data_IF_357363566615
#
_entry.id   IF_357363566615
#
_cell.length_a   1.000
_cell.length_b   1.000
_cell.length_c   1.000
_cell.angle_alpha   90.00
_cell.angle_beta   90.00
_cell.angle_gamma   90.00
#
_symmetry.space_group_name_H-M   'P 1'
#
loop_
_entity.id
_entity.type
_entity.pdbx_description
1 polymer ?
#
# COMPACT_ATOMS: atom_id res chain seq x y z
N UNK A 1 13.40 -7.45 -30.54
CA UNK A 1 12.82 -8.09 -29.65
C UNK A 1 11.28 -8.33 -29.51
N UNK A 2 10.75 -9.43 -30.07
CA UNK A 2 9.16 -9.62 -30.27
C UNK A 2 8.46 -9.29 -29.09
N UNK A 3 7.00 -9.35 -29.28
CA UNK A 3 5.78 -8.96 -27.84
C UNK A 3 6.09 -10.55 -26.64
N UNK A 4 5.60 -11.34 -28.00
CA UNK A 4 5.66 -12.91 -26.86
C UNK A 4 6.74 -13.22 -25.74
N UNK A 5 7.87 -12.93 -26.36
CA UNK A 5 9.42 -12.94 -25.79
C UNK A 5 9.26 -12.17 -24.26
N UNK A 6 8.78 -10.51 -24.62
CA UNK A 6 8.62 -9.97 -23.56
C UNK A 6 7.77 -10.34 -22.78
N UNK A 7 6.37 -10.91 -23.08
CA UNK A 7 5.57 -11.18 -22.14
C UNK A 7 5.69 -12.69 -21.75
N UNK A 8 6.56 -13.48 -21.78
CA UNK A 8 7.45 -14.68 -21.29
C UNK A 8 8.16 -14.19 -20.49
N UNK A 9 8.84 -12.90 -20.14
CA UNK A 9 10.00 -12.86 -19.49
C UNK A 9 9.31 -12.16 -18.62
N UNK A 10 8.18 -11.03 -18.70
CA UNK A 10 7.18 -10.54 -17.36
C UNK A 10 6.78 -11.67 -16.75
N UNK A 11 6.01 -13.13 -17.48
CA UNK A 11 5.29 -14.36 -16.54
C UNK A 11 6.45 -15.08 -15.96
N UNK A 12 7.82 -14.90 -16.59
CA UNK A 12 8.71 -15.58 -15.66
C UNK A 12 9.05 -14.76 -14.58
N UNK A 13 9.13 -13.71 -14.81
CA UNK A 13 9.15 -12.78 -13.48
C UNK A 13 8.23 -13.04 -12.14
N UNK A 14 6.94 -12.75 -12.48
CA UNK A 14 6.03 -12.90 -11.64
C UNK A 14 5.74 -14.22 -10.99
N UNK A 15 5.87 -15.28 -11.75
CA UNK A 15 5.91 -16.71 -11.39
C UNK A 15 7.12 -17.17 -10.30
N UNK A 16 8.35 -16.26 -10.30
CA UNK A 16 9.53 -16.96 -9.62
C UNK A 16 9.18 -15.90 -8.44
N UNK A 17 8.90 -15.01 -8.74
CA UNK A 17 8.58 -13.95 -7.43
C UNK A 17 7.39 -14.59 -6.25
N UNK A 18 6.86 -15.18 -6.99
CA UNK A 18 5.06 -15.59 -6.05
C UNK A 18 4.31 -14.70 -6.46
N UNK A 19 3.97 -14.14 -7.29
CA UNK A 19 3.17 -12.92 -7.21
C UNK A 19 1.86 -12.76 -8.35
N UNK A 20 0.70 -12.92 -7.76
CA UNK A 20 -0.94 -13.16 -8.28
C UNK A 20 -0.95 -12.66 -9.31
N UNK A 21 -1.09 -12.95 -10.44
CA UNK A 21 -1.88 -12.81 -11.71
C UNK A 21 -2.70 -11.78 -11.71
N UNK A 22 -3.51 -11.64 -10.37
CA UNK A 22 -4.00 -9.95 -10.27
C UNK A 22 -3.46 -9.08 -10.83
N UNK A 23 -2.22 -8.86 -10.28
CA UNK A 23 -1.43 -7.78 -10.81
C UNK A 23 -1.40 -7.55 -12.19
N UNK A 24 -1.76 -7.78 -13.02
CA UNK A 24 -1.55 -7.90 -14.82
C UNK A 24 -2.99 -6.84 -14.27
N UNK A 25 -3.92 -7.15 -13.78
CA UNK A 25 -4.68 -5.82 -13.98
C UNK A 25 -4.83 -4.53 -13.24
N UNK A 26 -3.57 -4.25 -12.46
CA UNK A 26 -3.65 -3.02 -11.74
C UNK A 26 -3.51 -2.34 -12.42
N UNK A 27 -3.42 -0.80 -13.04
CA UNK A 27 -2.91 0.44 -13.55
C UNK A 27 -1.39 0.33 -13.34
N UNK A 28 -1.26 0.67 -12.15
CA UNK A 28 0.49 0.55 -12.06
C UNK A 28 1.02 -0.24 -12.25
N UNK A 29 1.12 -1.51 -12.95
CA UNK A 29 1.88 -2.22 -13.57
C UNK A 29 2.27 -1.35 -14.74
N UNK A 30 1.29 -1.33 -15.64
CA UNK A 30 0.97 -0.39 -17.32
C UNK A 30 1.76 0.41 -16.88
N UNK A 31 1.91 1.57 -15.81
CA UNK A 31 2.41 2.70 -15.45
C UNK A 31 4.23 1.94 -15.17
N UNK A 32 4.32 1.23 -14.15
CA UNK A 32 5.72 0.39 -14.47
C UNK A 32 6.29 0.23 -15.97
N UNK A 33 5.90 -0.51 -16.66
CA UNK A 33 5.78 -0.90 -18.18
C UNK A 33 6.29 0.35 -18.80
N UNK A 34 5.44 1.60 -18.89
CA UNK A 34 5.79 2.42 -19.57
C UNK A 34 6.85 3.48 -19.44
N UNK A 35 7.11 3.14 -17.78
CA UNK A 35 8.15 4.08 -17.27
C UNK A 35 9.31 3.26 -17.51
N UNK A 36 9.58 2.05 -17.53
CA UNK A 36 10.88 1.08 -17.92
C UNK A 36 11.12 1.55 -19.39
N UNK A 37 9.98 1.34 -20.24
CA UNK A 37 10.13 1.31 -22.14
C UNK A 37 10.76 3.17 -21.88
N UNK A 38 10.57 3.82 -21.83
CA UNK A 38 10.78 5.62 -21.47
C UNK A 38 11.79 5.54 -20.70
N UNK A 39 12.34 4.83 -20.13
CA UNK A 39 13.87 5.08 -19.00
C UNK A 39 14.99 4.98 -20.10
N UNK A 40 16.13 5.13 -19.33
CA UNK A 40 16.97 5.16 -20.14
C UNK A 40 17.53 3.81 -20.68
N UNK A 41 18.56 4.09 -21.89
CA UNK A 41 18.95 2.55 -22.23
C UNK A 41 19.88 1.53 -21.18
N UNK A 42 19.85 0.38 -20.71
CA UNK A 42 20.23 -0.60 -19.72
C UNK A 42 20.01 0.20 -18.15
N UNK A 43 18.60 0.15 -18.37
CA UNK A 43 18.05 0.96 -17.05
C UNK A 43 18.05 -0.81 -16.29
N UNK A 44 18.31 -0.50 -14.98
CA UNK A 44 18.10 -1.31 -13.78
C UNK A 44 17.16 -1.07 -13.07
N UNK A 45 16.26 -2.31 -12.45
CA UNK A 45 15.43 -1.66 -11.38
C UNK A 45 16.51 -1.47 -10.38
N UNK A 46 15.87 -0.40 -9.23
CA UNK A 46 16.84 -0.33 -8.01
C UNK A 46 16.78 -0.98 -6.45
N UNK A 47 17.82 -0.89 -6.22
CA UNK A 47 18.47 -1.89 -5.35
C UNK A 47 17.49 -2.51 -4.02
N UNK A 48 17.65 -3.39 -3.55
CA UNK A 48 16.86 -3.79 -2.55
C UNK A 48 16.89 -2.62 -1.54
N UNK A 49 17.93 -2.08 -0.74
CA UNK A 49 18.23 -0.84 -0.01
C UNK A 49 17.80 0.21 -0.42
N UNK A 50 17.85 0.63 -1.64
CA UNK A 50 16.76 1.94 -1.77
C UNK A 50 15.40 1.66 -1.90
N UNK A 51 14.96 0.93 -2.65
CA UNK A 51 13.67 0.43 -2.36
C UNK A 51 12.91 0.17 -1.32
N UNK A 52 14.01 -0.06 -0.07
CA UNK A 52 13.60 -0.40 1.05
C UNK A 52 13.15 0.52 1.83
N UNK A 53 14.13 2.10 2.14
CA UNK A 53 14.27 2.93 2.68
C UNK A 53 13.97 4.64 1.64
N UNK A 54 14.23 4.93 0.76
CA UNK A 54 14.02 6.12 -0.15
C UNK A 54 12.46 6.15 -0.61
N UNK A 55 12.77 4.65 -1.88
CA UNK A 55 11.24 5.05 -2.76
C UNK A 55 10.36 4.24 -1.93
N UNK A 56 10.56 3.58 -0.80
CA UNK A 56 9.80 3.51 0.16
C UNK A 56 8.68 4.53 0.98
N UNK A 57 9.63 5.50 1.38
CA UNK A 57 9.23 6.72 1.72
C UNK A 57 8.91 7.82 0.82
N UNK A 58 9.10 7.64 -0.10
CA UNK A 58 8.76 8.61 -1.66
C UNK A 58 7.06 8.35 -1.53
N UNK A 59 7.15 6.87 -2.12
CA UNK A 59 5.65 6.21 -2.62
C UNK A 59 4.70 6.47 -1.13
N UNK A 60 5.21 6.22 -0.05
CA UNK A 60 4.20 7.17 1.46
C UNK A 60 3.94 8.47 1.22
N UNK A 61 5.00 9.33 0.74
CA UNK A 61 4.61 10.88 0.64
C UNK A 61 3.66 11.28 -0.86
N UNK A 62 3.84 10.54 -1.82
CA UNK A 62 2.94 10.81 -2.54
C UNK A 62 1.56 10.13 -2.63
N UNK A 63 1.59 9.03 -1.39
CA UNK A 63 0.21 8.71 -1.55
C UNK A 63 -0.48 9.48 -0.24
N UNK A 64 0.28 10.24 0.98
CA UNK A 64 -0.30 10.87 1.80
C UNK A 64 -0.83 12.44 0.80
N UNK A 65 0.05 12.57 -0.09
CA UNK A 65 -0.18 14.08 -0.62
C UNK A 65 -1.67 13.16 -1.52
N UNK A 66 -1.77 12.42 -2.40
CA UNK A 66 -2.95 12.35 -2.55
C UNK A 66 -4.21 12.13 -1.80
N UNK A 67 -4.09 11.65 -0.74
CA UNK A 67 -4.93 12.06 0.18
C UNK A 67 -5.04 13.05 0.85
N UNK A 68 -4.49 13.92 0.49
CA UNK A 68 -4.50 15.47 1.53
C UNK A 68 -5.98 15.78 1.04
N UNK A 69 -6.38 16.33 0.24
CA UNK A 69 -7.73 16.38 -0.40
C UNK A 69 -8.56 16.06 0.90
N UNK A 70 -8.86 14.51 1.06
CA UNK A 70 -9.60 14.07 1.89
C UNK A 70 -9.36 14.34 3.49
N UNK A 71 -8.34 14.62 4.10
CA UNK A 71 -7.51 14.97 5.28
C UNK A 71 -8.53 16.21 5.33
N UNK A 72 -8.38 17.01 4.12
CA UNK A 72 -8.52 18.86 4.27
C UNK A 72 -9.98 18.78 4.96
N UNK A 73 -10.59 17.89 4.18
CA UNK A 73 -12.18 18.10 4.90
C UNK A 73 -12.54 17.63 6.07
N UNK A 74 -11.74 17.04 6.96
CA UNK A 74 -11.88 16.50 7.94
C UNK A 74 -12.35 18.07 9.33
N UNK A 75 -11.81 18.94 8.97
CA UNK A 75 -11.88 20.37 9.76
C UNK A 75 -12.85 20.69 9.72
N UNK A 76 -13.77 20.59 8.17
CA UNK A 76 -14.93 21.58 8.39
C UNK A 76 -16.41 20.42 8.81
N UNK A 77 -16.04 18.98 8.06
CA UNK A 77 -17.20 18.46 8.07
C UNK A 77 -16.75 17.59 9.23
N UNK A 78 -16.12 17.65 10.02
CA UNK A 78 -15.39 16.24 10.52
C UNK A 78 -15.20 14.80 10.01
N UNK A 79 -14.86 13.62 10.60
CA UNK A 79 -14.41 12.25 10.79
C UNK A 79 -15.00 11.08 11.90
N UNK A 80 -15.14 10.24 10.99
CA UNK A 80 -15.45 8.91 12.05
C UNK A 80 -14.07 7.91 11.90
N UNK A 81 -13.58 8.15 13.69
CA UNK A 81 -12.91 6.92 13.71
C UNK A 81 -13.32 5.40 13.70
N UNK A 82 -13.00 4.74 13.10
CA UNK A 82 -13.20 3.07 13.22
C UNK A 82 -12.26 2.51 13.04
N UNK A 83 -12.01 1.45 14.41
CA UNK A 83 -11.24 0.76 14.72
C UNK A 83 -11.94 -0.78 14.43
N UNK A 84 -10.67 -1.67 13.65
CA UNK A 84 -11.23 -3.15 13.65
C UNK A 84 -10.11 -4.04 14.27
N UNK A 85 -10.27 -5.03 15.05
CA UNK A 85 -9.69 -5.93 15.51
C UNK A 85 -10.06 -7.08 14.99
N UNK A 86 -8.53 -7.76 14.71
CA UNK A 86 -8.36 -9.05 14.47
C UNK A 86 -6.93 -9.66 15.00
N UNK A 87 -7.34 -11.33 14.87
CA UNK A 87 -5.66 -11.80 15.72
C UNK A 87 -5.32 -12.29 14.34
N UNK A 88 -4.45 -12.47 13.89
CA UNK A 88 -3.27 -13.09 12.88
C UNK A 88 -2.89 -14.19 13.30
N UNK A 89 -2.81 -15.25 12.42
CA UNK A 89 -2.25 -16.77 12.43
C UNK A 89 -1.12 -16.87 13.38
N UNK A 90 -0.86 -16.02 14.36
CA UNK A 90 0.09 -16.13 15.46
C UNK A 90 -0.71 -15.59 16.88
N UNK A 91 -2.13 -15.41 16.58
CA UNK A 91 -2.88 -15.23 17.80
C UNK A 91 -2.55 -13.93 18.48
N UNK A 92 -1.79 -12.66 17.15
CA UNK A 92 -1.29 -11.33 18.02
C UNK A 92 -2.72 -10.46 17.93
N UNK A 93 -3.22 -9.92 18.49
CA UNK A 93 -4.25 -9.06 18.14
C UNK A 93 -3.71 -7.74 17.69
N UNK A 94 -4.32 -7.67 16.11
CA UNK A 94 -4.12 -6.11 15.69
C UNK A 94 -5.12 -5.58 15.91
N UNK A 95 -4.46 -4.05 15.86
CA UNK A 95 -6.09 -3.23 15.50
C UNK A 95 -5.92 -2.55 14.79
N UNK A 96 -6.61 -2.67 13.10
CA UNK A 96 -6.58 -1.77 12.23
C UNK A 96 -7.35 0.28 12.69
N UNK A 97 -6.65 1.04 12.65
CA UNK A 97 -7.52 2.56 13.08
C UNK A 97 -7.75 2.96 11.69
N UNK A 98 -8.70 3.76 11.09
CA UNK A 98 -9.28 4.19 9.69
C UNK A 98 -10.02 5.57 9.73
N UNK A 99 -9.58 6.73 9.63
CA UNK A 99 -10.98 7.22 9.34
C UNK A 99 -11.31 8.09 8.34
N UNK A 100 -12.69 7.96 8.62
CA UNK A 100 -14.09 7.37 7.43
C UNK A 100 -14.39 9.15 7.51
N UNK A 101 -14.75 9.43 6.20
CA UNK A 101 -15.77 10.80 6.18
C UNK A 101 -16.59 10.62 5.09
N UNK A 102 -17.72 11.45 4.73
CA UNK A 102 -18.29 11.62 3.38
C UNK A 102 -17.54 11.28 1.51
N UNK A 103 -15.85 11.68 1.82
CA UNK A 103 -15.11 11.75 0.50
C UNK A 103 -14.35 10.72 0.98
N UNK A 104 -14.25 9.81 2.12
CA UNK A 104 -13.61 8.71 2.14
C UNK A 104 -13.01 8.23 3.25
N UNK A 105 -12.28 7.26 2.82
CA UNK A 105 -11.50 6.32 3.97
C UNK A 105 -10.35 6.24 4.03
N UNK A 106 -9.47 6.63 5.02
CA UNK A 106 -8.01 6.53 5.17
C UNK A 106 -7.80 5.97 6.08
N UNK A 107 -6.83 4.87 6.08
CA UNK A 107 -5.94 3.85 6.67
C UNK A 107 -5.22 5.24 7.65
N UNK A 108 -4.79 5.14 8.88
CA UNK A 108 -4.13 5.88 9.78
C UNK A 108 -3.05 5.17 10.10
N UNK A 109 -3.21 4.06 10.62
CA UNK A 109 -2.02 3.24 11.36
C UNK A 109 -2.67 1.86 11.56
N UNK A 110 -1.61 0.31 11.78
CA UNK A 110 -2.32 -0.70 12.75
C UNK A 110 -1.41 -0.73 13.85
N UNK A 111 -1.71 -1.47 14.86
CA UNK A 111 -0.64 -1.21 15.84
C UNK A 111 -0.99 -2.99 16.60
N UNK A 112 0.05 -3.48 16.88
CA UNK A 112 -0.23 -5.33 18.04
C UNK A 112 -0.60 -4.74 19.29
N UNK A 113 -1.16 -4.98 19.94
CA UNK A 113 -1.95 -5.20 21.09
C UNK A 113 -1.46 -6.13 22.20
N UNK A 114 -0.65 -6.79 21.88
CA UNK A 114 -0.19 -7.94 22.65
C UNK A 114 0.24 -7.38 24.10
N UNK A 115 -0.54 -8.13 25.12
CA UNK A 115 -0.59 -8.50 26.25
C UNK A 115 -1.55 -7.07 26.68
N UNK A 116 -2.26 -6.37 25.96
CA UNK A 116 -2.68 -5.10 26.67
C UNK A 116 -4.52 -5.86 26.59
N UNK A 117 -4.77 -6.06 28.03
CA UNK A 117 -6.38 -6.06 28.72
C UNK A 117 -7.80 -5.34 28.01
N UNK A 118 -8.12 -6.07 27.07
CA UNK A 118 -9.47 -5.41 26.20
C UNK A 118 -10.04 -5.44 27.58
N UNK A 119 -10.32 -4.20 28.04
CA UNK A 119 -11.33 -2.91 28.91
C UNK A 119 -12.61 -2.93 28.38
N UNK A 120 -13.71 -3.29 29.22
CA UNK A 120 -15.36 -2.54 28.50
C UNK A 120 -15.30 -1.15 28.62
N UNK A 121 -14.30 -0.27 28.86
CA UNK A 121 -14.87 1.37 28.62
C UNK A 121 -13.65 2.31 27.74
N UNK A 122 -14.28 2.10 26.85
CA UNK A 122 -13.86 3.46 25.80
C UNK A 122 -14.10 4.29 26.69
N UNK A 123 -13.75 5.78 27.26
CA UNK A 123 -13.54 6.84 27.22
C UNK A 123 -13.57 7.73 26.30
N UNK A 124 -14.79 8.17 25.88
CA UNK A 124 -15.00 8.82 24.39
C UNK A 124 -14.49 10.49 25.33
#
# INVERSE_FOLDING_TARGET
MGRDMVDLKVMKGLCANGILFNVLRNPQLCEMVSGINRGPEGYKPPSFEKARTTLSDECKSNVEKDLTPIKDTWYNQGCSIVSDGWSNVKHRPLINVIAVNSHGAMFLYTDDFLGIEKNRICHC
#
